data_IF_803259031015
#
_entry.id   IF_803259031015
#
_cell.length_a   1.000
_cell.length_b   1.000
_cell.length_c   1.000
_cell.angle_alpha   90.00
_cell.angle_beta   90.00
_cell.angle_gamma   90.00
#
_symmetry.space_group_name_H-M   'P 1'
#
loop_
_entity.id
_entity.type
_entity.pdbx_description
1 polymer ?
#
# COMPACT_ATOMS: atom_id res chain seq x y z
N UNK A 1 -1.47 12.50 23.83
CA UNK A 1 -2.04 13.11 24.91
C UNK A 1 -1.72 12.29 26.27
N UNK A 2 -0.85 13.03 27.16
CA UNK A 2 0.42 12.20 28.19
C UNK A 2 0.88 11.30 28.20
N UNK A 3 2.04 11.33 26.74
CA UNK A 3 2.99 10.39 26.62
C UNK A 3 2.14 9.06 25.72
N UNK A 4 0.87 8.85 25.60
CA UNK A 4 0.44 7.70 25.44
C UNK A 4 0.20 7.25 24.27
N UNK A 5 0.32 6.36 23.07
CA UNK A 5 -0.41 6.41 21.34
C UNK A 5 -1.81 6.12 21.93
N UNK A 6 -2.36 6.43 20.64
CA UNK A 6 -3.78 6.81 20.44
C UNK A 6 -4.54 5.23 20.61
N UNK A 7 -3.78 4.89 19.48
CA UNK A 7 -4.66 3.07 18.88
C UNK A 7 -4.95 3.43 17.82
N UNK A 8 -5.12 4.71 16.91
CA UNK A 8 -5.84 4.71 16.13
C UNK A 8 -6.24 3.87 15.06
N UNK A 9 -4.93 3.51 14.38
CA UNK A 9 -5.05 2.69 13.71
C UNK A 9 -5.61 1.05 13.86
N UNK A 10 -5.61 0.73 15.14
CA UNK A 10 -6.19 -0.74 15.89
C UNK A 10 -7.54 -0.38 15.95
N UNK A 11 -7.83 1.44 15.91
CA UNK A 11 -9.35 0.97 16.69
C UNK A 11 -10.16 1.61 15.19
N UNK A 12 -9.23 1.84 14.09
CA UNK A 12 -9.85 1.58 12.29
C UNK A 12 -9.97 0.20 12.35
N UNK A 13 -9.33 -0.47 12.21
CA UNK A 13 -9.28 -1.81 11.80
C UNK A 13 -10.10 -2.63 12.65
N UNK A 14 -10.80 -2.50 13.98
CA UNK A 14 -11.68 -3.09 14.61
C UNK A 14 -13.08 -2.49 14.32
N UNK A 15 -13.02 -1.16 13.99
CA UNK A 15 -13.88 -0.28 14.17
C UNK A 15 -14.89 -0.78 12.55
N UNK A 16 -14.17 -1.05 11.56
CA UNK A 16 -14.46 -1.25 10.13
C UNK A 16 -14.43 -3.13 10.23
N UNK A 17 -13.99 -4.22 11.18
CA UNK A 17 -14.58 -4.95 11.23
C UNK A 17 -16.20 -5.09 12.18
N UNK A 18 -16.51 -4.14 12.97
CA UNK A 18 -17.48 -3.82 13.58
C UNK A 18 -18.41 -3.73 12.70
N UNK A 19 -18.74 -2.78 11.28
CA UNK A 19 -19.50 -2.31 10.33
C UNK A 19 -19.75 -3.49 9.13
N UNK A 20 -18.88 -4.59 9.57
CA UNK A 20 -19.28 -5.50 8.19
C UNK A 20 -18.52 -6.02 7.25
N UNK A 21 -16.84 -5.42 7.50
CA UNK A 21 -15.74 -5.92 7.01
C UNK A 21 -14.81 -6.88 7.49
N UNK A 22 -14.75 -7.67 6.19
CA UNK A 22 -13.60 -8.64 6.46
C UNK A 22 -11.78 -8.13 6.52
N UNK A 23 -11.32 -8.10 7.57
CA UNK A 23 -9.64 -7.70 8.37
C UNK A 23 -9.26 -9.19 7.25
N UNK A 24 -8.53 -8.72 5.67
CA UNK A 24 -8.06 -10.19 5.30
C UNK A 24 -6.66 -10.15 5.33
N UNK A 25 -5.93 -8.69 5.26
CA UNK A 25 -4.81 -8.87 5.75
C UNK A 25 -4.27 -7.74 6.30
N UNK A 26 -3.08 -7.68 7.61
CA UNK A 26 -2.38 -6.65 8.01
C UNK A 26 -0.87 -6.19 7.60
N UNK A 27 -0.68 -5.36 6.61
CA UNK A 27 0.40 -5.23 6.24
C UNK A 27 1.48 -4.22 7.17
N UNK A 28 2.34 -4.09 6.48
CA UNK A 28 3.35 -2.71 7.08
C UNK A 28 3.92 -2.13 6.21
N UNK A 29 4.07 -0.83 5.51
CA UNK A 29 4.74 -0.25 4.91
C UNK A 29 5.70 0.32 5.61
N UNK A 30 7.36 -0.08 5.29
CA UNK A 30 8.18 0.51 5.98
C UNK A 30 9.14 1.58 4.96
N UNK A 31 9.10 2.71 5.82
CA UNK A 31 9.99 3.89 5.13
C UNK A 31 11.49 4.03 5.27
N UNK A 32 12.30 4.34 3.95
CA UNK A 32 13.65 3.97 4.26
C UNK A 32 14.17 5.05 5.08
N UNK A 33 13.71 6.11 5.68
CA UNK A 33 13.89 7.20 6.79
C UNK A 33 12.55 7.64 7.20
N UNK A 34 12.82 8.06 8.68
CA UNK A 34 11.81 8.65 9.47
C UNK A 34 12.50 10.42 9.07
N UNK A 35 10.63 11.28 9.41
CA UNK A 35 10.67 12.67 8.84
C UNK A 35 10.84 13.50 9.73
N UNK A 36 10.81 12.77 10.87
CA UNK A 36 11.41 13.24 12.33
C UNK A 36 12.12 12.35 13.43
N UNK A 37 13.59 12.31 13.44
CA UNK A 37 14.21 11.60 14.09
C UNK A 37 13.93 12.02 15.54
N UNK A 38 13.50 10.69 16.47
CA UNK A 38 13.80 10.37 17.73
C UNK A 38 14.73 11.78 18.75
N UNK A 39 14.02 12.65 19.14
CA UNK A 39 15.22 13.35 20.15
C UNK A 39 15.79 12.45 21.42
N UNK A 40 17.38 12.96 21.89
CA UNK A 40 17.41 12.29 22.40
C UNK A 40 16.89 12.14 24.01
N UNK A 41 16.26 13.22 24.05
CA UNK A 41 14.97 13.23 25.30
C UNK A 41 14.00 11.76 25.11
N UNK A 42 13.51 11.87 23.84
CA UNK A 42 12.37 10.86 24.00
C UNK A 42 12.60 9.59 24.05
N UNK A 43 11.29 8.78 25.07
CA UNK A 43 11.01 8.19 25.74
C UNK A 43 10.68 6.76 24.74
N UNK A 44 10.63 7.48 23.29
CA UNK A 44 9.85 6.22 22.18
C UNK A 44 10.73 5.64 21.19
N UNK A 45 10.79 5.08 20.67
CA UNK A 45 11.41 4.79 19.30
C UNK A 45 11.40 5.45 18.00
N UNK A 46 12.18 5.71 16.84
CA UNK A 46 11.64 6.83 15.65
C UNK A 46 10.90 5.57 15.17
N UNK A 47 9.51 6.00 14.52
CA UNK A 47 8.86 5.06 13.78
C UNK A 47 8.71 4.98 12.46
N UNK A 48 9.27 4.37 11.72
CA UNK A 48 9.90 4.39 10.16
C UNK A 48 8.95 3.45 9.92
N UNK A 49 7.70 3.18 9.88
CA UNK A 49 6.74 2.39 9.18
C UNK A 49 5.43 2.58 9.32
N UNK A 50 4.39 2.59 8.66
CA UNK A 50 2.77 2.54 8.82
C UNK A 50 2.15 1.52 8.78
N UNK A 51 1.12 1.22 9.40
CA UNK A 51 0.17 0.07 9.18
C UNK A 51 -0.81 -0.17 7.34
N UNK A 52 -0.96 -0.37 6.92
CA UNK A 52 -1.85 -1.19 5.64
C UNK A 52 -2.69 -1.91 6.08
N UNK A 53 -4.26 -2.00 6.37
CA UNK A 53 -5.11 -2.78 6.63
C UNK A 53 -5.50 -3.26 5.20
N UNK A 54 -5.52 -4.56 4.78
CA UNK A 54 -6.74 -4.90 3.82
C UNK A 54 -7.86 -5.47 4.47
N UNK A 55 -9.33 -4.73 3.76
CA UNK A 55 -10.41 -5.44 4.24
C UNK A 55 -11.28 -5.56 2.97
N UNK A 56 -11.78 -6.13 3.19
CA UNK A 56 -12.91 -6.97 2.22
C UNK A 56 -14.46 -6.92 2.47
N UNK A 57 -15.04 -6.80 1.70
CA UNK A 57 -16.67 -6.99 1.62
C UNK A 57 -16.93 -8.99 0.74
N UNK A 58 -16.71 -9.47 1.61
CA UNK A 58 -16.34 -11.32 1.25
C UNK A 58 -15.38 -11.32 0.54
N UNK A 59 -15.24 -12.50 -0.42
CA UNK A 59 -13.76 -12.58 -0.72
C UNK A 59 -12.95 -12.18 -1.02
N UNK A 60 -11.86 -11.06 -1.18
CA UNK A 60 -10.97 -10.30 -1.63
C UNK A 60 -10.32 -11.18 -3.10
N UNK A 61 -10.20 -10.28 -4.07
CA UNK A 61 -9.52 -10.48 -5.92
C UNK A 61 -8.26 -10.41 -5.37
N UNK A 62 -7.24 -11.20 -4.58
CA UNK A 62 -6.12 -11.35 -4.10
C UNK A 62 -5.03 -11.63 -5.65
N UNK A 63 -4.27 -11.26 -6.34
CA UNK A 63 -3.45 -11.23 -6.92
C UNK A 63 -1.94 -10.82 -6.40
N UNK A 64 -1.34 -12.04 -5.59
CA UNK A 64 -0.18 -11.61 -5.24
C UNK A 64 1.30 -11.79 -5.97
N UNK A 65 1.79 -10.32 -5.37
CA UNK A 65 3.07 -9.58 -6.56
C UNK A 65 4.12 -11.00 -5.69
N UNK A 66 4.86 -11.59 -7.12
CA UNK A 66 5.49 -13.08 -6.65
C UNK A 66 7.32 -12.58 -7.39
N UNK A 67 7.92 -11.73 -6.28
CA UNK A 67 9.02 -11.17 -6.46
C UNK A 67 10.24 -11.91 -5.21
N UNK A 68 8.96 -12.30 -4.46
CA UNK A 68 10.56 -13.09 -3.55
C UNK A 68 10.65 -14.38 -3.81
N UNK A 69 12.50 -14.13 -4.51
CA UNK A 69 13.15 -15.39 -4.43
C UNK A 69 12.94 -16.37 -3.70
N UNK A 70 12.77 -18.04 -4.18
CA UNK A 70 12.73 -18.38 -3.25
C UNK A 70 13.84 -19.61 -3.02
N UNK A 71 14.40 -20.20 -2.16
CA UNK A 71 15.48 -21.01 -1.63
C UNK A 71 15.44 -22.17 -2.15
N UNK A 72 14.29 -22.52 -2.91
CA UNK A 72 14.47 -24.00 -3.34
C UNK A 72 13.89 -23.94 -4.35
N UNK A 73 14.08 -22.60 -5.17
CA UNK A 73 13.83 -22.67 -6.18
C UNK A 73 14.35 -24.16 -7.28
N UNK A 74 13.40 -24.26 -8.55
CA UNK A 74 13.85 -25.62 -9.42
C UNK A 74 13.85 -27.01 -7.96
N UNK A 75 13.99 -26.89 -7.08
CA UNK A 75 13.61 -28.47 -6.18
C UNK A 75 12.17 -29.31 -6.74
N UNK A 76 12.17 -29.94 -6.33
CA UNK A 76 10.86 -31.18 -6.09
C UNK A 76 11.03 -31.18 -4.73
N UNK A 77 9.75 -31.52 -3.89
CA UNK A 77 9.56 -32.30 -2.94
C UNK A 77 10.12 -33.95 -2.71
N UNK A 78 10.89 -34.41 -1.56
CA UNK A 78 11.06 -35.23 -1.28
C UNK A 78 10.38 -36.42 -1.45
N UNK A 79 8.93 -35.83 -0.78
CA UNK A 79 7.84 -37.17 -1.52
C UNK A 79 6.91 -37.35 -2.52
N UNK A 80 7.42 -36.62 -3.48
CA UNK A 80 6.96 -36.99 -4.98
C UNK A 80 5.27 -36.44 -4.91
N UNK A 81 4.77 -35.82 -3.94
CA UNK A 81 3.59 -35.14 -3.98
C UNK A 81 3.66 -33.76 -4.77
N UNK A 82 4.75 -33.14 -4.99
CA UNK A 82 4.78 -31.65 -6.03
C UNK A 82 4.90 -32.16 -7.29
N UNK A 83 3.33 -31.44 -7.92
CA UNK A 83 3.38 -32.02 -9.49
C UNK A 83 4.39 -31.18 -10.32
N UNK A 84 4.80 -30.24 -10.26
CA UNK A 84 5.96 -29.11 -10.59
C UNK A 84 6.99 -28.91 -9.38
N UNK A 85 7.80 -28.17 -9.79
CA UNK A 85 9.25 -28.07 -9.08
C UNK A 85 8.78 -26.78 -8.53
N UNK A 86 9.53 -26.25 -7.48
CA UNK A 86 9.14 -24.65 -6.47
C UNK A 86 9.44 -23.56 -7.78
N UNK A 87 9.08 -22.65 -7.65
CA UNK A 87 8.64 -22.02 -8.62
C UNK A 87 9.96 -21.12 -8.42
N UNK A 88 10.46 -20.14 -9.43
CA UNK A 88 11.82 -19.33 -8.93
C UNK A 88 11.51 -18.16 -7.81
N UNK A 89 10.20 -17.58 -8.15
CA UNK A 89 9.91 -16.67 -6.76
C UNK A 89 8.54 -17.03 -6.48
N UNK A 90 8.78 -16.64 -5.26
CA UNK A 90 7.35 -16.25 -4.70
C UNK A 90 6.74 -15.50 -4.23
N UNK A 91 5.29 -15.84 -3.58
CA UNK A 91 4.83 -14.16 -2.78
C UNK A 91 5.56 -13.28 -2.17
N UNK A 92 5.52 -11.82 -1.93
CA UNK A 92 5.90 -11.12 -1.38
C UNK A 92 5.51 -11.05 0.13
N UNK A 93 6.63 -10.82 1.00
CA UNK A 93 5.76 -10.88 2.32
C UNK A 93 4.95 -9.45 2.25
N UNK A 94 4.40 -9.45 3.89
CA UNK A 94 3.35 -8.20 4.10
C UNK A 94 4.19 -6.90 4.56
N UNK A 95 5.79 -7.04 4.74
CA UNK A 95 6.04 -6.07 4.73
C UNK A 95 6.94 -5.38 3.76
N UNK A 96 6.37 -4.53 3.15
CA UNK A 96 6.75 -3.97 1.86
C UNK A 96 7.81 -2.75 2.49
N UNK A 97 8.56 -2.22 2.03
CA UNK A 97 9.37 -1.63 1.67
C UNK A 97 9.20 -0.37 0.09
N UNK A 98 9.33 0.80 0.32
CA UNK A 98 9.49 1.70 -0.90
C UNK A 98 10.34 2.97 -0.29
N UNK A 99 11.25 3.33 -1.42
CA UNK A 99 12.12 4.43 -1.06
C UNK A 99 10.73 5.59 -0.84
N UNK A 100 11.22 6.44 -0.22
CA UNK A 100 10.79 7.51 0.10
C UNK A 100 11.50 8.95 -0.89
N UNK A 101 11.17 8.70 -2.58
CA UNK A 101 11.12 9.80 -3.35
C UNK A 101 10.78 11.20 -3.18
N UNK A 102 11.29 11.96 -3.32
CA UNK A 102 10.72 13.05 -3.78
C UNK A 102 10.46 13.79 -4.49
N UNK A 103 9.34 13.15 -5.68
CA UNK A 103 8.78 13.52 -6.87
C UNK A 103 8.95 14.90 -7.80
N UNK A 104 9.22 15.68 -6.88
CA UNK A 104 8.91 17.23 -7.58
C UNK A 104 7.78 17.57 -6.92
N UNK A 105 6.76 17.24 -6.32
CA UNK A 105 5.64 17.20 -6.11
C UNK A 105 5.58 17.84 -5.13
N UNK A 106 5.01 19.29 -5.03
CA UNK A 106 4.81 20.13 -3.91
C UNK A 106 3.57 19.60 -2.66
N UNK A 107 3.81 17.97 -2.30
CA UNK A 107 2.67 17.88 -1.66
C UNK A 107 3.35 17.23 -0.14
N UNK A 108 3.16 17.89 1.24
CA UNK A 108 3.56 17.75 2.08
C UNK A 108 3.66 16.47 2.35
N UNK A 109 2.80 15.36 2.28
CA UNK A 109 3.07 14.10 2.62
C UNK A 109 2.82 13.10 1.77
N UNK A 110 3.70 13.31 0.18
CA UNK A 110 3.60 12.20 -0.68
C UNK A 110 3.84 10.72 -0.45
N UNK A 111 2.69 9.65 -0.46
CA UNK A 111 3.61 8.05 -0.83
C UNK A 111 3.82 7.96 -1.75
N UNK A 112 5.01 7.14 -2.29
CA UNK A 112 5.52 6.14 -3.39
C UNK A 112 4.66 5.72 -4.76
N UNK A 113 4.49 6.11 -5.71
CA UNK A 113 3.85 5.88 -6.68
C UNK A 113 3.95 3.99 -6.83
N UNK A 114 4.95 3.81 -6.20
CA UNK A 114 4.65 2.23 -6.41
C UNK A 114 4.23 1.51 -5.41
N UNK A 115 4.06 2.12 -4.21
CA UNK A 115 3.34 1.84 -2.93
C UNK A 115 1.90 1.87 -3.83
N UNK A 116 1.31 2.96 -4.48
CA UNK A 116 -0.07 2.85 -5.18
C UNK A 116 -0.06 2.19 -6.23
N UNK A 117 0.69 1.95 -7.05
CA UNK A 117 0.55 0.45 -8.07
C UNK A 117 0.75 -0.48 -7.66
N UNK A 118 1.40 -1.30 -6.32
CA UNK A 118 1.42 -2.12 -5.95
C UNK A 118 -0.10 -3.03 -5.24
N UNK A 119 -0.63 -1.84 -4.72
CA UNK A 119 -1.74 -2.17 -3.95
C UNK A 119 -2.49 -2.63 -5.19
N UNK A 120 -2.73 -1.67 -6.39
CA UNK A 120 -3.87 -1.48 -7.54
C UNK A 120 -3.69 -2.88 -8.18
N UNK A 121 -3.09 -3.43 -8.45
CA UNK A 121 -2.41 -4.72 -8.99
C UNK A 121 -2.80 -5.93 -7.92
N UNK A 122 -2.29 -5.52 -6.64
CA UNK A 122 -2.88 -6.98 -6.14
C UNK A 122 -4.08 -7.40 -5.80
N UNK A 123 -5.01 -5.81 -5.96
CA UNK A 123 -6.69 -5.85 -5.29
C UNK A 123 -7.50 -5.95 -6.22
N UNK A 124 -7.62 -5.07 -7.77
CA UNK A 124 -7.92 -4.72 -8.60
C UNK A 124 -8.17 -5.47 -10.11
N UNK A 125 -8.90 -5.64 -10.81
CA UNK A 125 -8.64 -6.12 -12.32
C UNK A 125 -8.63 -4.98 -13.35
N UNK A 126 -8.32 -4.95 -14.32
CA UNK A 126 -8.47 -3.71 -15.74
C UNK A 126 -9.86 -3.75 -15.71
N UNK A 127 -10.26 -2.33 -15.36
CA UNK A 127 -11.32 -2.11 -15.42
C UNK A 127 -12.17 -1.61 -14.21
N UNK A 128 -11.61 -2.30 -13.89
CA UNK A 128 -12.44 -2.29 -11.81
C UNK A 128 -12.24 -0.62 -11.88
N UNK A 129 -12.87 0.01 -10.58
CA UNK A 129 -12.90 1.58 -10.18
C UNK A 129 -12.11 1.12 -8.86
N UNK A 130 -11.28 1.98 -9.11
CA UNK A 130 -10.27 3.15 -7.68
C UNK A 130 -10.85 3.71 -7.28
N UNK A 131 -11.25 3.67 -5.91
CA UNK A 131 -11.62 5.08 -5.35
C UNK A 131 -10.44 5.78 -3.83
N UNK A 132 -10.34 6.94 -4.29
CA UNK A 132 -9.43 7.48 -3.20
C UNK A 132 -10.26 8.70 -2.49
N UNK A 133 -10.70 8.81 -1.37
CA UNK A 133 -11.64 10.03 -0.41
C UNK A 133 -10.63 10.79 -0.66
N UNK A 134 -9.23 10.77 0.09
CA UNK A 134 -8.42 11.79 -0.05
C UNK A 134 -7.23 12.08 -0.80
N UNK A 135 -7.89 12.54 -2.26
CA UNK A 135 -6.95 12.25 -3.48
C UNK A 135 -4.87 13.26 -3.59
N UNK A 136 -5.58 14.04 -2.84
CA UNK A 136 -4.16 14.69 -2.69
C UNK A 136 -3.73 15.30 -4.18
N UNK A 137 -2.11 15.17 -4.63
CA UNK A 137 -1.79 15.56 -5.64
C UNK A 137 -2.09 14.45 -6.52
N UNK A 138 -2.83 13.55 -6.45
CA UNK A 138 -3.26 12.31 -7.37
C UNK A 138 -2.46 11.03 -7.81
N UNK A 139 -1.55 10.73 -6.75
CA UNK A 139 -1.12 9.12 -7.22
C UNK A 139 -1.68 8.34 -7.30
N UNK A 140 -2.70 7.89 -6.49
CA UNK A 140 -3.78 6.71 -6.77
C UNK A 140 -4.40 7.18 -8.31
N UNK A 141 -4.68 7.86 -8.32
CA UNK A 141 -5.67 8.31 -9.86
C UNK A 141 -4.45 7.95 -11.16
N UNK A 142 -3.61 8.32 -11.03
CA UNK A 142 -2.36 8.42 -11.85
C UNK A 142 -1.72 6.70 -11.94
N UNK A 143 -1.72 6.39 -10.58
CA UNK A 143 -1.34 4.71 -11.03
C UNK A 143 -2.82 3.83 -11.38
N UNK A 144 -3.81 4.48 -11.54
CA UNK A 144 -5.16 3.34 -11.46
C UNK A 144 -5.09 4.03 -13.50
N UNK A 145 -4.72 4.93 -13.61
CA UNK A 145 -4.82 5.36 -15.48
C UNK A 145 -3.76 4.38 -15.98
N UNK A 146 -2.20 4.11 -15.51
CA UNK A 146 -1.37 3.56 -16.38
C UNK A 146 -1.73 1.82 -15.92
N UNK A 147 -2.14 1.68 -15.07
CA UNK A 147 -2.62 -0.01 -15.12
C UNK A 147 -3.77 -0.11 -15.51
N UNK A 148 -5.06 0.49 -16.28
CA UNK A 148 -5.95 0.49 -16.96
C UNK A 148 -7.43 0.54 -16.35
N UNK A 149 -7.13 0.96 -14.61
CA UNK A 149 -8.30 0.97 -13.99
C UNK A 149 -8.94 2.68 -14.16
N UNK A 150 -10.56 2.21 -13.68
CA UNK A 150 -11.19 3.31 -13.72
C UNK A 150 -10.59 4.29 -12.30
N UNK A 151 -10.72 5.32 -12.49
CA UNK A 151 -10.67 6.15 -10.66
C UNK A 151 -11.58 7.40 -10.56
N UNK A 152 -11.90 7.34 -9.39
CA UNK A 152 -12.80 8.25 -8.69
C UNK A 152 -11.95 8.81 -7.52
N UNK A 153 -11.74 10.07 -7.29
CA UNK A 153 -11.12 10.89 -6.31
C UNK A 153 -11.87 12.00 -5.57
N UNK A 154 -11.69 12.21 -4.27
CA UNK A 154 -12.42 13.36 -3.66
C UNK A 154 -11.07 13.87 -3.47
N UNK A 155 -11.24 15.28 -3.44
CA UNK A 155 -9.80 16.37 -2.66
C UNK A 155 -10.54 17.63 -2.17
N UNK A 156 -10.15 18.17 -1.46
CA UNK A 156 -10.96 19.50 -0.82
C UNK A 156 -10.65 20.81 -1.26
N UNK A 157 -8.73 20.20 -1.59
CA UNK A 157 -8.56 21.34 -2.28
C UNK A 157 -8.40 21.93 -3.91
N UNK A 158 -8.94 22.91 -4.30
CA UNK A 158 -8.36 22.98 -5.63
C UNK A 158 -7.21 23.08 -5.93
N UNK A 159 -6.50 23.77 -5.47
CA UNK A 159 -4.60 23.49 -5.95
C UNK A 159 -4.66 21.60 -6.66
N UNK A 160 -4.90 21.27 -5.70
CA UNK A 160 -4.10 19.59 -5.63
C UNK A 160 -5.07 19.19 -6.61
N UNK A 161 -6.75 19.25 -6.66
CA UNK A 161 -7.40 18.82 -8.11
C UNK A 161 -6.85 19.69 -9.20
N UNK A 162 -6.15 20.51 -9.63
CA UNK A 162 -5.31 21.32 -10.41
C UNK A 162 -3.85 20.95 -10.92
N UNK A 163 -3.38 20.08 -9.25
CA UNK A 163 -1.92 19.16 -9.85
C UNK A 163 -2.49 17.88 -10.36
N UNK A 164 -3.67 17.53 -9.57
CA UNK A 164 -4.32 15.87 -10.10
C UNK A 164 -4.70 16.00 -11.63
N UNK A 165 -5.52 16.94 -12.30
CA UNK A 165 -5.41 17.25 -13.53
C UNK A 165 -4.46 16.88 -14.74
N UNK A 166 -3.25 18.01 -13.90
CA UNK A 166 -2.18 18.14 -14.88
C UNK A 166 -1.56 16.67 -15.03
N UNK A 167 -1.65 16.05 -13.72
CA UNK A 167 -0.53 14.81 -14.18
C UNK A 167 -1.37 13.62 -14.43
N UNK A 168 -2.29 13.81 -14.74
CA UNK A 168 -3.01 13.08 -15.54
C UNK A 168 -3.41 13.06 -17.33
N UNK A 169 -3.03 14.44 -17.55
CA UNK A 169 -2.65 14.92 -18.74
C UNK A 169 -1.53 14.05 -19.37
N UNK A 170 -0.08 14.40 -18.54
CA UNK A 170 1.26 14.27 -18.49
C UNK A 170 1.67 13.04 -18.77
N UNK A 171 0.90 12.41 -18.33
CA UNK A 171 0.93 10.92 -18.11
C UNK A 171 -0.30 9.31 -18.47
#
# INVERSE_FOLDING_TARGET
>A
VNGSETGTSFKQALYFKEIGFNLHDTMIYQKNSSTYSARADSKRYTQIFEYMFILSKGQPKARLICDKPNKWAGHRDWSGKMKKPVADFGPRTNIWRFVTSFNGVKHPAPFPEALANDHILSWSDEGDVVYDPFMGSGTTAKMAKLNKRHYIGSEISKEYCDITEQRLICG
#
